data_IF_172172534898
#
_entry.id   IF_172172534898
#
_cell.length_a   1.000
_cell.length_b   1.000
_cell.length_c   1.000
_cell.angle_alpha   90.00
_cell.angle_beta   90.00
_cell.angle_gamma   90.00
#
_symmetry.space_group_name_H-M   'P 1'
#
loop_
_entity.id
_entity.type
_entity.pdbx_description
1 polymer ?
#
# COMPACT_ATOMS: atom_id res chain seq x y z
N UNK A 1 18.11 -16.60 -12.89
CA UNK A 1 17.70 -15.90 -13.27
C UNK A 1 16.21 -15.81 -12.61
N UNK A 2 15.89 -15.26 -11.31
CA UNK A 2 14.52 -14.95 -11.00
C UNK A 2 13.68 -14.51 -11.93
N UNK A 3 12.60 -15.12 -12.45
CA UNK A 3 11.59 -14.61 -12.85
C UNK A 3 10.84 -13.04 -12.15
N UNK A 4 10.66 -12.12 -12.85
CA UNK A 4 9.76 -10.59 -12.14
C UNK A 4 8.68 -11.15 -11.65
N UNK A 5 8.47 -11.36 -10.42
CA UNK A 5 7.19 -12.02 -9.85
C UNK A 5 6.15 -10.94 -10.26
N UNK A 6 4.77 -11.36 -11.22
CA UNK A 6 3.68 -10.01 -10.88
C UNK A 6 3.20 -9.05 -9.82
N UNK A 7 3.45 -10.24 -8.55
CA UNK A 7 3.40 -9.72 -7.33
C UNK A 7 3.97 -10.61 -6.33
N UNK A 8 4.60 -10.25 -4.99
CA UNK A 8 5.00 -10.49 -4.05
C UNK A 8 4.42 -11.23 -3.04
N UNK A 9 4.51 -12.10 -2.18
CA UNK A 9 3.84 -12.53 -1.41
C UNK A 9 4.66 -13.14 0.03
N UNK A 10 3.93 -13.43 1.27
CA UNK A 10 4.58 -14.22 2.14
C UNK A 10 3.28 -14.64 2.95
N UNK A 11 3.71 -15.90 3.36
CA UNK A 11 2.31 -16.87 4.05
C UNK A 11 2.90 -17.01 5.72
N UNK A 12 1.99 -16.78 6.31
CA UNK A 12 2.11 -17.41 7.90
C UNK A 12 2.04 -19.00 7.66
N UNK A 13 3.87 -19.50 8.74
CA UNK A 13 3.52 -20.65 8.57
C UNK A 13 3.18 -21.57 9.57
N UNK A 14 2.54 -22.73 9.68
CA UNK A 14 1.98 -23.40 11.08
C UNK A 14 2.95 -22.70 12.22
N UNK A 15 1.98 -22.72 13.49
CA UNK A 15 2.82 -22.52 14.63
C UNK A 15 3.68 -20.87 14.43
N UNK A 16 3.41 -19.90 13.81
CA UNK A 16 3.60 -18.66 13.31
C UNK A 16 2.00 -17.29 13.01
N UNK A 17 2.14 -16.47 13.68
CA UNK A 17 1.62 -15.43 12.74
C UNK A 17 2.94 -14.24 12.87
N UNK A 18 2.53 -13.24 11.41
CA UNK A 18 2.79 -12.31 10.85
C UNK A 18 2.55 -10.90 11.12
N UNK A 19 3.22 -9.97 11.54
CA UNK A 19 2.80 -8.47 11.51
C UNK A 19 3.30 -8.03 10.18
N UNK A 20 2.69 -7.49 9.45
CA UNK A 20 3.59 -6.39 8.30
C UNK A 20 4.01 -5.33 8.81
N UNK A 21 5.23 -4.64 8.80
CA UNK A 21 5.97 -3.07 9.07
C UNK A 21 6.40 -2.44 8.10
N UNK A 22 6.37 -2.91 7.19
CA UNK A 22 7.24 -2.37 5.89
C UNK A 22 6.62 -3.01 4.72
N UNK A 23 7.13 -1.98 3.53
CA UNK A 23 6.56 -2.23 2.41
C UNK A 23 7.92 -0.96 1.49
N UNK A 24 8.49 -1.98 0.87
CA UNK A 24 9.64 -1.56 -0.09
C UNK A 24 9.61 -1.24 -1.59
N UNK A 25 8.73 -1.17 -2.45
CA UNK A 25 8.41 -1.11 -4.00
C UNK A 25 8.76 -0.22 -4.66
N UNK A 26 9.47 -0.71 -5.56
CA UNK A 26 9.78 0.41 -6.95
C UNK A 26 8.84 0.94 -7.81
N UNK A 27 9.16 2.05 -8.41
CA UNK A 27 8.29 2.99 -9.00
C UNK A 27 7.26 2.22 -10.21
N UNK A 28 6.19 2.06 -10.31
CA UNK A 28 5.75 2.21 -11.82
C UNK A 28 5.61 3.33 -12.67
N UNK A 29 6.42 3.16 -14.03
CA UNK A 29 6.92 4.67 -14.41
C UNK A 29 5.22 4.58 -15.09
N UNK A 30 4.29 3.81 -15.22
CA UNK A 30 3.24 4.66 -16.04
C UNK A 30 2.38 5.22 -15.07
N UNK A 31 2.83 5.57 -14.13
CA UNK A 31 1.95 5.47 -13.03
C UNK A 31 0.73 4.00 -12.13
N UNK A 32 0.64 4.08 -10.70
CA UNK A 32 -0.75 3.04 -10.31
C UNK A 32 -0.32 3.22 -8.71
N UNK A 33 -0.86 1.75 -8.83
CA UNK A 33 -1.04 1.53 -7.11
C UNK A 33 -0.37 -0.04 -6.64
N UNK A 34 0.58 -0.19 -5.73
CA UNK A 34 0.53 -1.24 -5.41
C UNK A 34 -0.62 -1.56 -4.37
N UNK A 35 -1.48 -2.83 -4.84
CA UNK A 35 -2.41 -3.60 -3.70
C UNK A 35 -1.87 -4.16 -3.36
N UNK A 36 -2.25 -4.48 -1.72
CA UNK A 36 -2.22 -5.05 -0.73
C UNK A 36 -3.30 -6.19 -0.77
N UNK A 37 -3.14 -7.90 -0.80
CA UNK A 37 -4.21 -8.85 -0.26
C UNK A 37 -3.80 -9.26 0.96
N UNK A 38 -4.74 -10.02 1.85
CA UNK A 38 -4.76 -10.70 2.76
C UNK A 38 -5.91 -11.69 2.37
N UNK A 39 -5.23 -13.12 1.75
CA UNK A 39 -6.01 -14.17 1.17
C UNK A 39 -7.03 -13.66 -0.23
N UNK A 40 -6.98 -12.74 -0.36
CA UNK A 40 -7.46 -12.26 -1.82
C UNK A 40 -8.20 -11.32 -1.25
N UNK A 41 -8.45 -10.58 -0.15
CA UNK A 41 -9.35 -9.53 0.38
C UNK A 41 -8.29 -8.43 0.52
N UNK A 42 -8.90 -7.17 -0.22
CA UNK A 42 -7.72 -6.70 -0.75
C UNK A 42 -8.08 -5.78 0.84
N UNK A 43 -6.85 -5.08 1.25
CA UNK A 43 -6.67 -4.62 2.60
C UNK A 43 -5.73 -3.23 2.40
N UNK A 44 -5.06 -3.14 1.43
CA UNK A 44 -4.84 -1.46 1.58
C UNK A 44 -4.34 -0.96 -0.43
N UNK A 45 -4.43 0.25 -0.98
CA UNK A 45 -3.56 0.75 -1.63
C UNK A 45 -2.75 1.47 -1.56
N UNK A 46 -1.44 1.51 -2.22
CA UNK A 46 0.02 2.30 -2.61
C UNK A 46 0.07 2.97 -3.28
N UNK A 47 0.10 4.10 -3.34
CA UNK A 47 0.57 5.14 -4.56
C UNK A 47 1.94 4.49 -4.94
N UNK A 48 2.51 3.92 -6.06
CA UNK A 48 3.68 3.81 -6.26
C UNK A 48 4.12 4.36 -7.63
N UNK A 49 3.57 5.42 -8.10
CA UNK A 49 3.70 6.28 -9.50
C UNK A 49 4.85 6.43 -10.01
N UNK A 50 5.46 7.43 -10.23
CA UNK A 50 6.99 7.50 -10.48
C UNK A 50 8.01 7.45 -9.53
N UNK A 51 9.16 7.87 -9.27
CA UNK A 51 10.14 7.88 -8.47
C UNK A 51 10.30 8.78 -7.77
N UNK A 52 10.22 10.10 -8.08
CA UNK A 52 9.19 11.43 -7.15
C UNK A 52 7.96 11.34 -6.63
N UNK A 53 7.38 10.52 -6.73
CA UNK A 53 5.90 10.29 -6.20
C UNK A 53 5.64 8.73 -5.68
N UNK A 54 6.77 7.72 -5.24
CA UNK A 54 6.25 6.64 -4.77
C UNK A 54 5.91 6.78 -3.13
N UNK A 55 5.12 7.09 -2.61
CA UNK A 55 4.68 7.06 -1.34
C UNK A 55 4.98 5.52 -0.26
N UNK A 56 5.35 4.41 -1.02
CA UNK A 56 6.22 3.41 -0.31
C UNK A 56 8.36 3.42 -0.69
N UNK A 57 8.58 2.74 0.39
CA UNK A 57 9.63 3.02 0.54
C UNK A 57 11.00 2.78 -0.76
N UNK A 58 11.48 3.74 -1.56
CA UNK A 58 12.36 3.40 -2.52
C UNK A 58 13.48 3.70 -2.36
N UNK A 59 14.45 2.85 -2.39
CA UNK A 59 16.15 3.72 -2.37
C UNK A 59 16.25 3.98 -4.01
N UNK A 60 16.88 5.25 -3.91
CA UNK A 60 17.48 5.45 -5.25
C UNK A 60 18.82 5.25 -4.75
N UNK A 61 20.17 5.37 -5.98
CA UNK A 61 21.16 5.59 -5.42
C UNK A 61 22.49 6.88 -4.54
N UNK A 62 21.31 7.52 -4.46
CA UNK A 62 21.64 8.64 -3.54
C UNK A 62 21.27 9.04 -2.55
N UNK A 63 19.72 8.64 -2.63
CA UNK A 63 18.40 9.10 -1.87
C UNK A 63 17.29 7.99 -1.23
N UNK A 64 17.41 8.47 -0.09
CA UNK A 64 16.02 7.60 0.42
C UNK A 64 14.84 8.09 0.54
N UNK A 65 13.73 7.94 -0.55
CA UNK A 65 12.45 8.74 -0.43
C UNK A 65 11.75 8.20 1.15
N UNK A 66 10.96 9.37 1.56
CA UNK A 66 10.07 8.92 3.00
C UNK A 66 9.11 8.30 2.74
N UNK A 67 9.05 6.72 3.16
CA UNK A 67 7.92 5.74 2.78
C UNK A 67 6.36 6.63 4.04
N UNK A 68 5.23 6.89 3.21
CA UNK A 68 3.82 7.64 3.95
C UNK A 68 3.67 6.19 4.61
N UNK A 69 3.44 4.84 4.75
CA UNK A 69 3.65 3.78 5.30
C UNK A 69 4.15 4.06 6.30
N UNK A 70 5.62 3.78 6.17
CA UNK A 70 6.53 3.70 7.43
C UNK A 70 6.25 5.04 8.33
N UNK A 71 5.84 6.42 7.64
CA UNK A 71 5.54 7.81 8.54
C UNK A 71 4.25 7.51 9.60
N UNK A 72 3.07 6.41 8.56
CA UNK A 72 1.84 6.22 9.68
C UNK A 72 1.89 4.91 10.44
N UNK A 73 3.35 4.42 10.64
CA UNK A 73 3.66 3.55 11.34
C UNK A 73 4.12 4.28 12.88
N UNK A 74 5.31 5.00 12.47
CA UNK A 74 6.09 5.56 13.31
C UNK A 74 5.33 6.91 14.14
N UNK A 75 4.12 7.20 13.40
CA UNK A 75 3.28 8.09 14.18
C UNK A 75 2.11 7.43 15.33
N UNK A 76 1.88 5.50 14.94
CA UNK A 76 0.92 4.92 15.62
C UNK A 76 -0.19 4.99 15.41
N UNK A 77 -0.36 5.62 13.85
CA UNK A 77 -1.75 5.77 13.12
C UNK A 77 -1.80 4.97 12.55
N UNK A 78 -0.67 3.78 12.29
CA UNK A 78 -1.29 2.82 11.55
C UNK A 78 -0.12 1.65 12.01
N UNK A 79 -0.93 0.50 12.40
CA UNK A 79 -0.16 -0.72 13.30
C UNK A 79 0.52 -1.33 12.09
N UNK A 80 0.17 -1.39 10.75
CA UNK A 80 0.58 -2.52 9.94
C UNK A 80 -0.63 -3.34 9.52
N UNK A 81 -0.34 -4.61 9.24
CA UNK A 81 -1.32 -5.60 7.69
C UNK A 81 -1.06 -7.03 8.92
N UNK A 82 -2.19 -7.62 10.41
CA UNK A 82 -1.72 -8.69 10.93
C UNK A 82 -2.32 -9.62 9.91
N UNK A 83 -1.57 -10.81 9.95
CA UNK A 83 -1.45 -11.91 9.21
C UNK A 83 -1.64 -12.92 10.11
N UNK A 84 -2.59 -13.62 10.45
CA UNK A 84 -3.03 -15.02 10.77
C UNK A 84 -2.45 -16.55 10.24
N UNK A 85 -2.06 -17.20 11.55
CA UNK A 85 -1.90 -18.54 10.69
C UNK A 85 -2.18 -19.17 9.36
N UNK A 86 -1.30 -19.46 8.60
CA UNK A 86 -1.98 -19.67 7.29
C UNK A 86 -2.70 -19.04 6.34
N UNK A 87 -2.65 -17.75 6.49
CA UNK A 87 -2.68 -16.55 5.50
C UNK A 87 -1.53 -15.93 5.17
N UNK A 88 -2.10 -15.44 3.38
CA UNK A 88 -0.93 -15.41 2.91
C UNK A 88 -1.26 -13.89 2.45
N UNK A 89 -0.34 -13.24 2.62
CA UNK A 89 -0.04 -11.41 2.22
C UNK A 89 0.28 -11.23 1.14
N UNK A 90 -0.14 -11.06 0.13
CA UNK A 90 0.45 -10.58 -0.92
C UNK A 90 0.25 -8.90 -1.66
N UNK A 91 1.42 -8.78 -2.53
CA UNK A 91 1.58 -7.52 -3.00
C UNK A 91 1.52 -7.25 -4.39
N UNK A 92 0.47 -7.04 -5.37
CA UNK A 92 0.66 -6.95 -6.74
C UNK A 92 0.31 -5.54 -6.83
N UNK A 93 0.64 -5.27 -8.63
CA UNK A 93 0.02 -3.84 -9.19
C UNK A 93 -1.29 -4.23 -9.17
N UNK A 94 -1.93 -2.92 -9.06
CA UNK A 94 -3.91 -2.35 -9.31
C UNK A 94 -3.50 -2.36 -11.07
N UNK A 95 -2.65 -2.45 -12.18
CA UNK A 95 -2.74 -2.29 -13.57
C UNK A 95 -2.09 -3.51 -14.11
N UNK A 96 -3.22 -4.18 -14.73
CA UNK A 96 -2.96 -5.55 -15.60
C UNK A 96 -1.65 -5.26 -16.27
N UNK A 97 -0.94 -6.56 -16.05
CA UNK A 97 0.05 -6.69 -16.88
C UNK A 97 1.33 -5.66 -16.26
N UNK A 98 1.42 -4.68 -15.75
CA UNK A 98 2.33 -4.55 -14.90
C UNK A 98 3.21 -5.60 -13.91
N UNK A 99 4.33 -4.55 -13.38
CA UNK A 99 5.50 -6.27 -12.40
C UNK A 99 5.62 -4.99 -11.24
N UNK A 100 5.54 -5.07 -9.89
CA UNK A 100 6.21 -5.01 -8.70
C UNK A 100 7.31 -5.68 -8.42
N UNK A 101 8.36 -4.91 -8.20
CA UNK A 101 9.72 -5.26 -7.61
C UNK A 101 9.97 -4.74 -6.21
N UNK A 102 10.05 -5.68 -4.47
CA UNK A 102 10.46 -4.96 -3.95
C UNK A 102 10.71 -5.70 -3.11
N UNK A 103 10.25 -5.26 -1.52
CA UNK A 103 10.44 -6.14 -0.29
C UNK A 103 9.43 -5.82 0.44
N UNK A 104 9.04 -7.36 1.28
CA UNK A 104 7.94 -6.95 2.06
C UNK A 104 8.48 -7.12 3.55
N UNK A 105 8.68 -6.07 4.84
CA UNK A 105 9.01 -6.10 6.46
C UNK A 105 8.36 -6.52 7.10
N UNK A 106 8.29 -7.98 7.97
CA UNK A 106 7.65 -8.20 8.89
C UNK A 106 8.27 -8.86 10.09
N UNK A 107 7.46 -8.88 11.12
CA UNK A 107 7.24 -9.38 12.57
C UNK A 107 7.26 -11.05 12.32
N UNK A 108 7.79 -11.66 12.55
CA UNK A 108 7.52 -12.83 13.45
C UNK A 108 6.81 -13.27 14.47
N UNK A 109 5.51 -13.70 14.95
CA UNK A 109 4.86 -13.50 16.43
C UNK A 109 4.30 -15.53 16.39
N UNK A 110 3.74 -15.39 17.53
CA UNK A 110 3.34 -16.56 17.88
C UNK A 110 2.02 -16.79 17.18
N UNK A 111 1.75 -18.22 16.91
CA UNK A 111 0.75 -18.80 16.84
C UNK A 111 -0.96 -17.74 17.26
N UNK A 112 -2.05 -16.72 17.06
CA UNK A 112 -2.73 -15.99 17.47
C UNK A 112 -2.47 -15.18 18.12
N UNK A 113 -1.23 -14.43 17.93
CA UNK A 113 -0.81 -13.30 18.40
C UNK A 113 -1.42 -11.97 17.18
N UNK A 114 -1.18 -12.38 16.00
CA UNK A 114 -1.80 -11.51 15.12
C UNK A 114 -3.41 -12.55 14.87
N UNK A 115 -4.59 -11.84 14.60
CA UNK A 115 -5.64 -12.41 14.15
C UNK A 115 -6.44 -12.24 13.32
N UNK A 116 -6.97 -12.35 12.21
CA UNK A 116 -7.95 -12.10 11.29
C UNK A 116 -8.88 -10.58 11.62
N UNK A 117 -9.55 -10.59 12.77
CA UNK A 117 -9.74 -9.24 13.22
C UNK A 117 -9.26 -8.12 13.51
N UNK A 118 -8.25 -8.34 13.75
CA UNK A 118 -7.56 -6.99 14.31
C UNK A 118 -7.97 -6.15 12.79
N UNK A 119 -7.54 -4.71 14.20
CA UNK A 119 -7.45 -3.74 12.42
C UNK A 119 -7.02 -4.06 11.50
N UNK A 120 -7.44 -3.77 10.10
CA UNK A 120 -6.68 -4.39 8.78
C UNK A 120 -6.41 -5.28 8.11
N UNK A 121 -6.77 -6.41 9.47
CA UNK A 121 -6.91 -7.75 8.87
C UNK A 121 -7.72 -8.51 7.94
N UNK A 122 -8.34 -9.34 7.32
CA UNK A 122 -8.44 -10.05 6.26
C UNK A 122 -10.21 -10.33 6.86
N UNK A 123 -10.54 -9.72 7.97
CA UNK A 123 -11.65 -9.90 8.76
C UNK A 123 -12.00 -8.96 9.65
N UNK A 124 -11.04 -7.78 9.29
CA UNK A 124 -11.25 -6.37 10.28
C UNK A 124 -12.41 -5.70 10.12
N UNK A 125 -13.12 -5.28 10.84
CA UNK A 125 -13.98 -4.49 11.33
C UNK A 125 -13.61 -2.38 10.83
N UNK A 126 -12.22 -2.32 10.85
CA UNK A 126 -12.13 -1.47 11.14
C UNK A 126 -10.45 -1.52 10.15
N UNK A 127 -10.33 -0.46 9.10
CA UNK A 127 -9.76 -0.31 8.16
C UNK A 127 -8.88 1.18 7.88
N UNK A 128 -7.29 1.35 7.55
CA UNK A 128 -7.00 2.59 7.30
C UNK A 128 -6.86 2.94 5.75
N UNK A 129 -7.50 3.36 5.07
CA UNK A 129 -7.51 3.89 3.76
C UNK A 129 -6.69 5.41 3.76
N UNK A 130 -6.03 5.60 2.45
CA UNK A 130 -5.46 6.56 2.18
C UNK A 130 -5.51 7.47 0.68
N UNK A 131 -6.58 8.40 1.04
CA UNK A 131 -7.14 9.20 0.27
C UNK A 131 -6.00 10.10 -0.64
N UNK A 132 -6.00 9.91 -1.88
CA UNK A 132 -5.23 10.78 -3.11
C UNK A 132 -5.96 11.27 -4.01
N UNK A 133 -5.36 12.64 -4.08
CA UNK A 133 -6.41 13.74 -4.62
C UNK A 133 -4.96 14.26 -5.82
N UNK A 134 -5.94 14.51 -6.97
CA UNK A 134 -5.08 15.26 -7.99
C UNK A 134 -6.57 16.58 -9.15
N UNK A 135 -5.30 17.33 -9.17
CA UNK A 135 -6.17 18.12 -10.33
C UNK A 135 -6.90 17.24 -11.53
N UNK A 136 -8.00 17.91 -11.97
CA UNK A 136 -8.79 17.22 -13.11
C UNK A 136 -8.18 17.70 -14.72
N UNK A 137 -7.47 19.00 -14.25
CA UNK A 137 -6.43 19.87 -15.34
C UNK A 137 -5.05 20.02 -14.89
N UNK A 138 -4.69 20.20 -16.48
CA UNK A 138 -2.61 20.75 -16.26
C UNK A 138 -2.87 21.96 -15.74
N UNK A 139 -2.12 22.09 -14.52
CA UNK A 139 -2.34 23.41 -13.93
C UNK A 139 -1.22 23.93 -14.47
N UNK A 140 -1.48 25.69 -15.54
CA UNK A 140 -0.82 26.73 -15.63
C UNK A 140 0.22 27.54 -15.27
N UNK A 141 1.24 27.49 -16.00
CA UNK A 141 2.50 28.05 -15.35
C UNK A 141 1.63 29.24 -14.50
N UNK A 142 2.45 29.73 -13.53
CA UNK A 142 1.99 30.72 -12.61
C UNK A 142 0.02 30.76 -12.32
N UNK A 143 0.02 30.07 -12.26
CA UNK A 143 -1.69 29.47 -11.95
C UNK A 143 -1.80 28.45 -10.85
N UNK A 144 -3.34 28.71 -10.20
CA UNK A 144 -3.16 27.54 -9.15
C UNK A 144 -4.11 26.61 -9.39
N UNK A 145 -4.01 25.18 -8.95
CA UNK A 145 -4.56 24.26 -9.34
C UNK A 145 -5.89 23.45 -7.82
N UNK A 146 -6.68 23.19 -8.38
CA UNK A 146 -7.50 22.76 -6.76
C UNK A 146 -7.99 21.14 -7.14
N UNK A 147 -7.62 20.43 -6.07
CA UNK A 147 -7.76 19.04 -5.95
C UNK A 147 -9.00 18.74 -5.96
N UNK A 148 -9.65 18.17 -7.14
CA UNK A 148 -11.06 18.31 -7.50
C UNK A 148 -11.19 17.10 -8.00
N UNK A 149 -10.28 15.73 -8.16
CA UNK A 149 -10.02 14.56 -8.97
C UNK A 149 -9.61 13.71 -7.97
N UNK A 150 -10.28 12.22 -7.82
CA UNK A 150 -10.05 11.12 -6.82
C UNK A 150 -9.12 10.75 -7.50
N UNK A 151 -7.89 10.06 -7.09
CA UNK A 151 -6.82 8.84 -8.34
C UNK A 151 -7.29 7.94 -6.92
N UNK A 152 -7.78 7.38 -6.46
CA UNK A 152 -8.27 6.07 -5.98
C UNK A 152 -9.07 5.41 -6.89
N UNK A 153 -8.91 3.77 -6.88
CA UNK A 153 -9.77 2.94 -7.74
C UNK A 153 -11.05 3.28 -7.04
N UNK A 154 -12.09 3.31 -7.91
CA UNK A 154 -13.57 3.22 -7.68
C UNK A 154 -13.95 2.56 -5.79
N UNK A 155 -13.18 1.18 -6.10
CA UNK A 155 -13.72 0.32 -5.21
C UNK A 155 -13.57 1.18 -3.74
N UNK A 156 -12.39 2.09 -3.76
CA UNK A 156 -12.18 2.62 -2.09
C UNK A 156 -13.47 3.93 -1.87
N UNK A 157 -13.66 3.73 -0.80
CA UNK A 157 -14.16 4.96 -0.21
C UNK A 157 -14.18 6.67 -0.47
N UNK A 158 -14.82 6.98 -1.54
CA UNK A 158 -15.08 8.48 -2.15
C UNK A 158 -14.75 9.49 -0.77
N UNK A 159 -13.76 10.45 -1.02
CA UNK A 159 -13.26 11.16 -0.71
C UNK A 159 -13.80 12.41 -1.21
N UNK A 160 -14.55 13.73 -1.11
CA UNK A 160 -15.10 14.36 -1.75
C UNK A 160 -14.06 15.68 -2.34
N UNK A 161 -13.14 15.34 -3.25
CA UNK A 161 -12.33 16.22 -3.90
C UNK A 161 -12.70 17.37 -4.61
N UNK A 162 -12.82 18.56 -4.34
CA UNK A 162 -13.45 19.79 -5.07
C UNK A 162 -15.31 20.04 -4.73
N UNK A 163 -15.36 19.29 -3.70
CA UNK A 163 -16.40 19.55 -2.89
C UNK A 163 -16.17 20.34 -1.71
N UNK A 164 -17.24 21.73 -1.58
CA UNK A 164 -17.53 22.17 -0.47
C UNK A 164 -18.23 20.77 0.97
N UNK A 165 -17.21 20.28 1.64
CA UNK A 165 -17.49 19.78 3.04
C UNK A 165 -18.47 20.32 3.98
#
# INVERSE_FOLDING_TARGET
LLAAAASLSVTAKPGESLLIKGLRFGALHAGGFAECLIDRLSVGFWWIGSIDTNHLEQHSITSVHLSVFKSLIDKGLFKGYPIAEGETFEVKPAVAGATVVGAIEYEIHDAGDMTQDMPNGSMAKEYLFLNYGKNGAEIAIDGTGTLDESRNPSEYPAFPFGEVV
#
